data_IF_968160063540
#
_entry.id   IF_968160063540
#
_cell.length_a   1.000
_cell.length_b   1.000
_cell.length_c   1.000
_cell.angle_alpha   90.00
_cell.angle_beta   90.00
_cell.angle_gamma   90.00
#
_symmetry.space_group_name_H-M   'P 1'
#
loop_
_entity.id
_entity.type
_entity.pdbx_description
1 polymer ?
#
# COMPACT_ATOMS: atom_id res chain seq x y z
N UNK A 1 -10.64 14.73 -8.51
CA UNK A 1 -10.61 14.40 -9.91
C UNK A 1 -12.02 14.01 -10.65
N UNK A 2 -12.51 13.21 -9.72
CA UNK A 2 -13.71 12.70 -10.65
C UNK A 2 -15.35 13.98 -10.71
N UNK A 3 -14.44 15.41 -9.96
CA UNK A 3 -15.41 16.56 -10.31
C UNK A 3 -14.92 17.35 -11.53
N UNK A 4 -13.92 16.81 -12.23
CA UNK A 4 -13.26 17.56 -13.55
C UNK A 4 -12.72 16.57 -14.53
N UNK A 5 -13.27 15.30 -14.06
CA UNK A 5 -13.35 13.74 -15.17
C UNK A 5 -12.25 13.87 -16.34
N UNK A 6 -11.04 14.54 -15.47
CA UNK A 6 -9.95 14.19 -15.80
C UNK A 6 -9.04 12.92 -15.31
N UNK A 7 -8.18 12.16 -16.13
CA UNK A 7 -8.10 10.93 -15.53
C UNK A 7 -6.57 10.93 -15.07
N UNK A 8 -5.93 10.31 -14.00
CA UNK A 8 -4.54 10.57 -13.47
C UNK A 8 -3.58 10.35 -14.59
N UNK A 9 -4.01 9.86 -15.70
CA UNK A 9 -2.75 9.54 -16.81
C UNK A 9 -2.74 11.15 -17.60
N UNK A 10 -3.92 11.70 -17.61
CA UNK A 10 -3.49 13.08 -18.79
C UNK A 10 -2.82 13.94 -17.63
N UNK A 11 -3.35 14.23 -16.27
CA UNK A 11 -2.45 15.48 -15.34
C UNK A 11 -0.71 14.87 -15.62
N UNK A 12 -0.43 13.41 -15.74
CA UNK A 12 1.51 13.32 -15.75
C UNK A 12 1.30 13.27 -16.93
N UNK A 13 0.64 12.97 -17.80
CA UNK A 13 1.32 13.78 -19.64
C UNK A 13 1.24 15.25 -19.69
N UNK A 14 0.11 15.79 -18.92
CA UNK A 14 0.19 17.23 -19.17
C UNK A 14 1.90 18.06 -18.05
N UNK A 15 2.11 17.52 -16.92
CA UNK A 15 3.08 17.93 -16.17
C UNK A 15 4.61 17.43 -17.52
N UNK A 16 4.39 16.14 -17.59
CA UNK A 16 5.66 15.82 -18.45
C UNK A 16 5.69 16.83 -19.50
N UNK A 17 5.06 17.61 -20.12
CA UNK A 17 4.87 18.56 -21.16
C UNK A 17 5.20 19.93 -20.74
N UNK A 18 5.10 20.40 -19.43
CA UNK A 18 5.91 21.29 -18.74
C UNK A 18 7.07 20.80 -18.16
N UNK A 19 7.96 19.74 -18.21
CA UNK A 19 9.20 19.18 -17.87
C UNK A 19 8.87 19.30 -16.08
N UNK A 20 7.40 18.72 -15.77
CA UNK A 20 7.69 18.53 -14.15
C UNK A 20 7.37 17.17 -14.14
N UNK A 21 8.49 16.46 -13.18
CA UNK A 21 8.79 15.26 -12.87
C UNK A 21 7.27 14.87 -11.90
N UNK A 22 6.21 14.43 -12.51
CA UNK A 22 4.85 13.74 -11.66
C UNK A 22 4.61 12.73 -12.47
N UNK A 23 4.50 11.58 -11.59
CA UNK A 23 4.16 10.19 -11.85
C UNK A 23 2.93 9.59 -11.49
N UNK A 24 2.48 8.43 -11.79
CA UNK A 24 1.34 8.26 -11.29
C UNK A 24 1.26 8.08 -9.59
N UNK A 25 2.43 7.55 -8.85
CA UNK A 25 2.75 7.07 -7.19
C UNK A 25 2.22 9.05 -6.74
N UNK A 26 2.91 9.71 -7.33
CA UNK A 26 2.70 11.00 -6.73
C UNK A 26 1.63 11.38 -6.89
N UNK A 27 0.91 11.29 -8.05
CA UNK A 27 -0.74 11.82 -7.76
C UNK A 27 -1.33 11.01 -7.01
N UNK A 28 -1.06 10.16 -7.00
CA UNK A 28 -2.34 8.74 -5.85
C UNK A 28 -1.63 9.36 -4.61
N UNK A 29 -0.44 9.91 -4.02
CA UNK A 29 -0.06 10.17 -3.06
C UNK A 29 -0.97 11.41 -2.83
N UNK A 30 -0.73 12.32 -3.34
CA UNK A 30 -1.40 13.50 -3.35
C UNK A 30 -2.97 13.85 -3.00
N UNK A 31 -3.50 13.08 -4.01
CA UNK A 31 -5.24 12.08 -4.08
C UNK A 31 -5.26 11.77 -2.14
N UNK A 32 -4.55 10.80 -2.10
CA UNK A 32 -4.85 10.30 -0.50
C UNK A 32 -4.44 11.18 0.42
N UNK A 33 -4.07 12.30 0.31
CA UNK A 33 -2.81 12.68 1.42
C UNK A 33 -2.34 13.34 2.07
N UNK A 34 -0.96 11.50 1.57
CA UNK A 34 -0.33 11.11 2.07
C UNK A 34 1.27 11.88 1.97
N UNK A 35 0.87 12.89 0.93
CA UNK A 35 2.44 13.75 1.01
C UNK A 35 1.85 15.37 0.52
N UNK A 36 2.33 16.34 0.77
CA UNK A 36 2.23 17.81 0.66
C UNK A 36 2.58 17.86 -0.93
N UNK A 37 2.60 18.12 -2.08
CA UNK A 37 3.32 18.53 -3.14
C UNK A 37 4.14 19.96 -2.96
N UNK A 38 5.40 20.26 -3.55
CA UNK A 38 6.24 20.90 -3.55
C UNK A 38 5.60 22.30 -4.40
N UNK A 39 5.98 23.34 -3.98
CA UNK A 39 5.31 24.35 -4.79
C UNK A 39 4.81 24.68 -6.27
N UNK A 40 6.21 24.29 -6.83
CA UNK A 40 6.13 24.42 -8.41
C UNK A 40 4.89 23.09 -9.28
N UNK A 41 4.68 21.76 -8.30
CA UNK A 41 4.10 21.16 -8.76
C UNK A 41 2.27 21.78 -8.45
N UNK A 42 1.79 21.93 -6.97
CA UNK A 42 1.32 22.54 -6.89
C UNK A 42 0.64 23.29 -7.26
N UNK A 43 1.42 24.56 -8.19
CA UNK A 43 0.76 25.69 -8.92
C UNK A 43 0.65 24.96 -10.55
N UNK A 44 1.30 23.84 -10.73
CA UNK A 44 0.89 23.08 -11.89
C UNK A 44 -0.51 22.19 -11.62
N UNK A 45 -0.58 21.56 -10.44
CA UNK A 45 -1.93 21.21 -10.14
C UNK A 45 -3.80 22.20 -10.31
N UNK A 46 -3.30 23.19 -9.71
CA UNK A 46 -4.02 24.32 -9.27
C UNK A 46 -4.40 24.26 -10.83
N UNK A 47 -3.48 25.18 -11.47
CA UNK A 47 -4.12 25.54 -13.25
C UNK A 47 -4.28 23.96 -13.55
N UNK A 48 -4.01 22.82 -14.00
CA UNK A 48 -4.50 21.88 -14.68
C UNK A 48 -5.96 21.36 -14.10
N UNK A 49 -6.32 21.49 -13.04
CA UNK A 49 -7.33 21.00 -12.52
C UNK A 49 -8.63 22.57 -11.97
N UNK A 50 -8.01 23.49 -12.37
CA UNK A 50 -8.72 24.74 -12.44
C UNK A 50 -8.96 24.85 -10.74
N UNK A 51 -8.85 24.81 -10.04
CA UNK A 51 -8.72 24.89 -8.70
C UNK A 51 -7.62 25.86 -7.68
N UNK A 52 -7.99 26.80 -6.89
CA UNK A 52 -7.20 27.55 -6.24
C UNK A 52 -6.04 26.78 -5.68
N UNK A 53 -4.75 27.07 -5.67
CA UNK A 53 -3.59 26.60 -4.66
C UNK A 53 -4.29 26.42 -2.87
N UNK A 54 -4.94 26.96 -2.89
CA UNK A 54 -5.46 27.60 -1.20
C UNK A 54 -6.15 26.20 -0.83
N UNK A 55 -7.09 25.89 -1.58
CA UNK A 55 -7.93 24.64 -1.93
C UNK A 55 -7.51 23.72 -1.61
N UNK A 56 -6.39 23.36 -2.54
CA UNK A 56 -5.20 22.21 -2.69
C UNK A 56 -4.68 21.70 -1.15
N UNK A 57 -4.38 23.36 -0.79
CA UNK A 57 -3.54 22.90 0.75
C UNK A 57 -4.29 22.69 2.06
N UNK A 58 -5.53 23.11 1.91
CA UNK A 58 -6.43 22.54 2.66
C UNK A 58 -6.84 23.63 3.71
N UNK A 59 -6.13 24.61 4.07
CA UNK A 59 -5.73 25.82 4.39
C UNK A 59 -7.38 26.66 5.29
N UNK A 60 -8.01 26.33 4.52
CA UNK A 60 -9.39 27.00 4.80
C UNK A 60 -10.80 25.62 5.67
N UNK A 61 -9.79 24.36 5.84
CA UNK A 61 -10.24 23.19 7.01
C UNK A 61 -9.77 23.17 8.14
N UNK A 62 -10.60 24.69 8.93
CA UNK A 62 -9.88 24.58 10.23
C UNK A 62 -10.69 24.01 10.87
N UNK A 63 -11.26 22.89 11.08
CA UNK A 63 -11.72 22.31 12.31
C UNK A 63 -11.51 20.68 12.20
N UNK A 64 -10.67 20.05 12.50
CA UNK A 64 -10.36 19.63 13.54
C UNK A 64 -9.46 18.82 13.28
N UNK A 65 -8.61 18.09 14.77
CA UNK A 65 -7.40 17.78 14.68
C UNK A 65 -7.56 16.38 15.23
N UNK A 66 -7.76 15.69 13.92
CA UNK A 66 -7.99 14.02 13.97
C UNK A 66 -5.89 13.99 13.74
N UNK A 67 -5.66 13.36 14.88
CA UNK A 67 -4.07 13.34 15.08
C UNK A 67 -4.43 11.80 13.80
N UNK A 68 -3.76 12.20 12.66
CA UNK A 68 -3.46 10.99 11.81
C UNK A 68 -2.13 10.61 11.96
N UNK A 69 -1.22 10.32 12.80
CA UNK A 69 0.36 9.82 13.11
C UNK A 69 0.16 8.53 11.73
N UNK A 70 0.32 9.35 10.40
CA UNK A 70 1.18 8.40 9.60
C UNK A 70 2.13 8.26 9.59
N UNK A 71 2.47 7.88 10.56
CA UNK A 71 3.52 6.92 10.73
C UNK A 71 3.46 5.63 9.40
N UNK A 72 4.61 5.52 8.33
CA UNK A 72 4.57 4.66 7.16
C UNK A 72 4.57 3.31 7.58
N UNK A 73 3.04 3.36 8.24
CA UNK A 73 2.61 1.37 8.77
C UNK A 73 1.98 1.19 7.13
N UNK A 74 2.59 0.12 6.83
CA UNK A 74 1.92 -0.96 5.58
C UNK A 74 0.56 -0.80 6.31
N UNK A 75 -0.38 -0.36 6.02
CA UNK A 75 -1.74 -0.80 6.49
C UNK A 75 -2.08 -2.43 6.06
N UNK A 76 -1.38 -3.05 6.75
CA UNK A 76 -1.42 -5.16 6.80
C UNK A 76 -2.56 -4.97 6.53
N UNK A 77 -3.24 -5.47 5.43
CA UNK A 77 -4.15 -6.37 5.22
C UNK A 77 -4.08 -7.88 6.11
N UNK A 78 -5.25 -7.93 7.15
CA UNK A 78 -5.38 -9.28 7.69
C UNK A 78 -6.14 -9.99 6.56
N UNK A 79 -4.57 -11.03 6.41
CA UNK A 79 -5.13 -12.27 5.63
C UNK A 79 -5.41 -13.00 7.01
N UNK A 80 -6.47 -13.65 6.86
CA UNK A 80 -6.88 -15.07 7.70
C UNK A 80 -6.62 -16.50 7.33
N UNK A 81 -5.58 -17.00 7.89
CA UNK A 81 -4.74 -18.16 7.57
C UNK A 81 -5.90 -19.22 7.03
N UNK A 82 -5.23 -19.63 5.55
CA UNK A 82 -5.97 -20.35 4.47
C UNK A 82 -6.36 -21.89 5.39
N UNK A 83 -7.04 -22.62 5.51
CA UNK A 83 -7.85 -23.79 5.61
C UNK A 83 -6.45 -25.03 5.17
N UNK A 84 -6.39 -24.85 3.72
CA UNK A 84 -5.66 -25.36 2.38
C UNK A 84 -4.68 -26.47 3.14
N UNK A 85 -3.85 -25.84 4.33
CA UNK A 85 -2.51 -26.40 4.16
C UNK A 85 -3.01 -26.84 6.15
N UNK A 86 -4.18 -27.16 6.77
CA UNK A 86 -4.20 -27.54 7.75
C UNK A 86 -4.32 -29.57 8.17
N UNK A 87 -4.35 -30.08 7.08
CA UNK A 87 -3.76 -31.56 6.51
C UNK A 87 -2.43 -31.69 5.73
N UNK A 88 -1.53 -30.99 5.52
CA UNK A 88 -0.24 -30.93 4.95
C UNK A 88 0.50 -31.13 5.58
N UNK A 89 0.52 -32.34 6.51
CA UNK A 89 1.24 -33.19 7.28
C UNK A 89 1.64 -34.71 6.62
N UNK A 90 2.43 -34.27 5.47
CA UNK A 90 3.41 -35.33 5.14
C UNK A 90 3.21 -36.11 6.83
N UNK A 91 3.31 -37.31 6.33
CA UNK A 91 3.71 -38.18 7.29
C UNK A 91 5.04 -38.36 7.82
N UNK A 92 5.37 -37.67 8.40
CA UNK A 92 7.19 -37.86 9.02
C UNK A 92 7.25 -38.67 10.20
N UNK A 93 5.96 -38.74 10.53
CA UNK A 93 6.53 -40.60 11.38
C UNK A 93 5.76 -41.59 10.00
N UNK A 94 6.47 -41.17 9.04
CA UNK A 94 6.10 -43.26 7.88
C UNK A 94 7.00 -43.73 8.70
N UNK A 95 7.61 -44.46 8.12
CA UNK A 95 7.87 -46.01 8.65
C UNK A 95 9.09 -46.25 9.42
N UNK A 96 9.70 -45.10 9.23
CA UNK A 96 11.39 -44.82 10.05
C UNK A 96 10.76 -44.84 11.29
N UNK A 97 9.96 -44.48 12.23
CA UNK A 97 10.00 -44.28 13.26
C UNK A 97 9.45 -45.66 13.89
N UNK A 98 8.58 -46.17 12.79
CA UNK A 98 8.04 -47.91 13.27
C UNK A 98 9.43 -48.56 13.49
N UNK A 99 10.21 -48.35 12.07
CA UNK A 99 11.10 -49.34 12.09
C UNK A 99 12.60 -49.05 13.81
N UNK A 100 12.53 -47.48 13.87
CA UNK A 100 13.17 -46.89 15.45
C UNK A 100 13.06 -47.63 16.56
N UNK A 101 11.34 -47.67 16.84
CA UNK A 101 11.12 -47.97 17.90
C UNK A 101 11.05 -49.63 18.00
N UNK A 102 11.21 -50.33 16.74
CA UNK A 102 11.31 -52.10 16.19
C UNK A 102 12.51 -52.51 16.89
N UNK A 103 13.67 -51.50 16.15
CA UNK A 103 15.07 -51.65 16.52
C UNK A 103 15.26 -51.70 17.84
N UNK A 104 14.46 -51.06 18.86
CA UNK A 104 14.88 -50.69 20.19
C UNK A 104 14.11 -51.92 21.02
N UNK A 105 12.56 -52.57 20.24
CA UNK A 105 12.36 -53.68 21.25
C UNK A 105 13.12 -54.91 20.77
N UNK A 106 13.73 -54.79 19.70
CA UNK A 106 14.55 -55.81 19.69
C UNK A 106 15.79 -56.64 20.49
N UNK A 107 16.27 -55.45 21.26
CA UNK A 107 17.33 -55.40 22.03
C UNK A 107 18.56 -55.61 21.90
N UNK A 108 19.00 -54.87 21.63
CA UNK A 108 20.97 -55.29 21.76
C UNK A 108 21.22 -55.59 23.08
N UNK A 109 22.07 -57.31 22.98
CA UNK A 109 23.02 -57.50 23.58
C UNK A 109 24.14 -57.48 23.26
#
# INVERSE_FOLDING_TARGET
MEQSGQKQVDLVQAAARQGIKLGKSHVSQYVNGKTMPRRDVLHFLAAALQVEEDWLRGDDIQSQPQNQEISGGITMREFKKSSKLNHVLYDVRGPVVDEAARMEEAGTQ
#
